data_IF_239068906797
#
_entry.id   IF_239068906797
#
_cell.length_a   1.000
_cell.length_b   1.000
_cell.length_c   1.000
_cell.angle_alpha   90.00
_cell.angle_beta   90.00
_cell.angle_gamma   90.00
#
_symmetry.space_group_name_H-M   'P 1'
#
loop_
_entity.id
_entity.type
_entity.pdbx_description
1 polymer ?
#
# COMPACT_ATOMS: atom_id res chain seq x y z
N UNK A 1 13.12 9.93 43.25
CA UNK A 1 13.11 9.94 41.68
C UNK A 1 13.90 8.80 40.97
N UNK A 2 13.10 7.84 40.47
CA UNK A 2 14.13 6.67 40.59
C UNK A 2 14.18 6.67 38.79
N UNK A 3 15.00 6.18 38.21
CA UNK A 3 15.60 5.93 36.89
C UNK A 3 15.13 4.55 36.44
N UNK A 4 14.51 4.67 35.24
CA UNK A 4 14.13 4.04 34.76
C UNK A 4 14.97 3.18 33.54
N UNK A 5 15.07 1.94 33.95
CA UNK A 5 16.30 0.84 33.27
C UNK A 5 16.16 0.74 31.86
N UNK A 6 16.59 1.60 31.04
CA UNK A 6 16.86 1.10 29.05
C UNK A 6 17.33 -0.42 28.89
N UNK A 7 16.14 -1.23 28.52
CA UNK A 7 16.66 -2.45 27.99
C UNK A 7 16.90 -2.37 26.41
N UNK A 8 18.15 -3.13 26.11
CA UNK A 8 18.22 -3.36 24.85
C UNK A 8 18.24 -3.45 23.78
N UNK A 9 16.59 -3.88 23.59
CA UNK A 9 15.55 -4.48 22.42
C UNK A 9 14.84 -3.58 21.94
N UNK A 10 14.19 -3.18 20.93
CA UNK A 10 13.66 -1.97 20.23
C UNK A 10 12.05 -2.74 20.69
N UNK A 11 11.57 -2.72 21.58
CA UNK A 11 10.32 -2.55 21.75
C UNK A 11 9.24 -0.83 21.57
N UNK A 12 8.54 -1.68 20.60
CA UNK A 12 7.75 -0.32 20.13
C UNK A 12 7.12 0.10 21.22
N UNK A 13 7.32 1.25 21.84
CA UNK A 13 6.59 1.69 22.88
C UNK A 13 4.66 1.59 22.29
N UNK A 14 4.47 0.71 23.13
CA UNK A 14 2.94 0.62 22.85
C UNK A 14 2.46 1.90 23.46
N UNK A 15 1.37 2.72 22.24
CA UNK A 15 0.87 3.76 22.92
C UNK A 15 0.16 3.95 24.38
N UNK A 16 0.59 4.31 25.70
CA UNK A 16 0.30 4.12 26.53
C UNK A 16 -0.29 5.55 27.24
N UNK A 17 -1.57 6.10 26.79
CA UNK A 17 -1.88 6.96 27.06
C UNK A 17 -1.78 7.21 28.71
N UNK A 18 -1.17 8.20 28.68
CA UNK A 18 -0.67 8.75 29.91
C UNK A 18 -1.38 9.17 31.32
N UNK A 19 -2.78 9.24 30.95
CA UNK A 19 -4.06 9.62 31.70
C UNK A 19 -5.05 8.55 31.83
N UNK A 20 -4.53 7.40 31.20
CA UNK A 20 -5.59 6.15 31.11
C UNK A 20 -5.00 5.22 32.61
N UNK A 21 -6.22 5.70 33.72
CA UNK A 21 -5.80 5.02 35.56
C UNK A 21 -6.78 3.80 35.45
N UNK A 22 -7.25 3.39 34.45
CA UNK A 22 -8.07 1.97 34.30
C UNK A 22 -7.20 0.73 34.29
N UNK A 23 -7.94 -0.18 34.91
CA UNK A 23 -7.42 -1.87 34.38
C UNK A 23 -7.31 -2.06 32.95
N UNK A 24 -6.24 -2.88 32.40
CA UNK A 24 -5.64 -2.49 30.66
C UNK A 24 -7.11 -3.01 29.81
N UNK A 25 -7.59 -2.45 29.27
CA UNK A 25 -8.89 -2.93 28.56
C UNK A 25 -8.50 -4.65 27.95
N UNK A 26 -9.07 -5.47 28.86
CA UNK A 26 -9.31 -6.77 28.33
C UNK A 26 -9.78 -6.84 26.91
N UNK A 27 -8.40 -7.07 25.88
CA UNK A 27 -8.72 -7.58 24.41
C UNK A 27 -9.62 -8.40 24.68
N UNK A 28 -10.86 -8.50 24.04
CA UNK A 28 -11.47 -9.59 23.90
C UNK A 28 -10.89 -10.55 23.51
N UNK A 29 -10.84 -11.63 24.32
CA UNK A 29 -10.47 -13.12 23.79
C UNK A 29 -11.10 -13.21 22.90
N UNK A 30 -11.43 -13.06 21.56
CA UNK A 30 -11.94 -13.70 20.50
C UNK A 30 -10.86 -14.93 20.07
N UNK A 31 -11.36 -15.88 20.46
CA UNK A 31 -10.64 -17.43 20.32
C UNK A 31 -9.95 -17.90 18.92
N UNK A 32 -9.39 -16.89 18.26
CA UNK A 32 -8.52 -16.71 17.28
C UNK A 32 -7.55 -17.40 17.93
N UNK A 33 -7.44 -18.96 17.32
CA UNK A 33 -6.64 -19.74 17.24
C UNK A 33 -5.39 -18.51 15.86
N UNK A 34 -4.65 -18.71 15.66
CA UNK A 34 -3.52 -18.08 15.48
C UNK A 34 -3.46 -18.99 14.14
N UNK A 35 -3.66 -18.27 12.89
CA UNK A 35 -3.35 -18.59 11.43
C UNK A 35 -2.66 -20.01 11.39
N UNK A 36 -1.54 -20.23 12.26
CA UNK A 36 -1.07 -21.66 12.20
C UNK A 36 -0.77 -22.05 13.48
N UNK A 37 -1.80 -22.02 14.54
CA UNK A 37 -2.23 -22.76 15.49
C UNK A 37 -2.89 -24.25 15.17
N UNK A 38 -2.52 -25.31 15.73
CA UNK A 38 -3.34 -26.38 15.43
C UNK A 38 -4.77 -26.25 15.77
N UNK A 39 -5.52 -27.13 14.99
CA UNK A 39 -6.85 -26.96 15.92
C UNK A 39 -7.08 -27.61 16.97
N UNK A 40 -7.92 -26.99 17.67
CA UNK A 40 -8.09 -27.50 19.30
C UNK A 40 -8.74 -29.11 19.56
N UNK A 41 -9.23 -29.39 18.36
CA UNK A 41 -10.19 -30.84 18.64
C UNK A 41 -10.13 -31.07 17.57
N UNK A 42 -9.41 -32.67 16.94
CA UNK A 42 -9.56 -33.26 16.06
C UNK A 42 -10.67 -33.87 15.16
N UNK A 43 -11.43 -33.60 15.72
CA UNK A 43 -13.00 -33.68 14.82
C UNK A 43 -14.02 -32.54 14.97
N UNK A 44 -13.54 -31.82 15.65
CA UNK A 44 -14.41 -30.17 15.30
C UNK A 44 -13.74 -29.97 14.26
N UNK A 45 -14.65 -29.90 12.97
CA UNK A 45 -14.01 -28.92 11.56
C UNK A 45 -15.03 -27.84 12.05
N UNK A 46 -14.36 -27.15 12.36
CA UNK A 46 -14.78 -25.65 12.23
C UNK A 46 -15.77 -24.82 11.27
N UNK A 47 -17.01 -24.71 10.67
CA UNK A 47 -17.65 -24.43 9.20
C UNK A 47 -17.04 -23.17 8.98
N UNK A 48 -16.71 -22.71 7.38
CA UNK A 48 -16.50 -21.18 7.69
C UNK A 48 -17.76 -20.02 8.17
N UNK A 49 -17.12 -18.58 8.30
CA UNK A 49 -17.82 -17.68 8.19
C UNK A 49 -19.29 -17.92 7.35
N UNK A 50 -19.08 -17.79 6.60
CA UNK A 50 -20.23 -17.31 5.53
C UNK A 50 -21.33 -18.77 5.48
N UNK A 51 -20.66 -19.98 5.43
CA UNK A 51 -21.74 -21.26 5.67
C UNK A 51 -22.33 -21.15 7.40
N UNK A 52 -21.88 -20.89 8.50
CA UNK A 52 -22.77 -20.20 9.35
C UNK A 52 -23.85 -19.18 9.33
N UNK A 53 -22.98 -18.26 8.51
CA UNK A 53 -24.07 -17.14 8.42
C UNK A 53 -25.32 -17.57 7.25
N UNK A 54 -24.94 -18.52 6.55
CA UNK A 54 -26.36 -18.69 5.75
C UNK A 54 -27.32 -20.41 6.34
N UNK A 55 -26.53 -21.02 7.64
CA UNK A 55 -27.37 -21.75 8.15
C UNK A 55 -28.27 -20.86 9.11
N UNK A 56 -27.94 -19.67 9.98
CA UNK A 56 -28.55 -18.85 10.29
C UNK A 56 -29.43 -18.06 9.87
N UNK A 57 -29.18 -17.66 8.54
CA UNK A 57 -30.51 -17.11 7.61
C UNK A 57 -31.20 -18.06 7.41
N UNK A 58 -31.07 -19.53 6.73
CA UNK A 58 -32.06 -20.65 6.91
C UNK A 58 -32.74 -20.94 7.78
N UNK A 59 -32.43 -20.69 9.09
CA UNK A 59 -32.90 -20.85 10.42
C UNK A 59 -34.43 -19.78 10.61
N UNK A 60 -33.35 -18.34 10.66
CA UNK A 60 -34.47 -17.23 10.55
C UNK A 60 -35.36 -17.66 9.71
N UNK A 61 -35.25 -17.88 8.34
CA UNK A 61 -36.65 -17.99 7.22
C UNK A 61 -37.73 -19.16 7.81
N UNK A 62 -36.47 -20.16 8.66
CA UNK A 62 -37.89 -21.65 8.62
C UNK A 62 -38.66 -20.80 9.80
N UNK A 63 -38.31 -19.85 10.99
CA UNK A 63 -38.81 -19.39 11.93
C UNK A 63 -39.61 -18.25 11.19
N UNK A 64 -40.04 -17.82 10.01
CA UNK A 64 -40.86 -17.05 9.94
C UNK A 64 -40.31 -15.39 10.57
N UNK A 65 -39.13 -15.22 10.81
CA UNK A 65 -38.74 -14.09 11.76
C UNK A 65 -37.84 -13.11 10.29
N UNK A 66 -37.40 -13.75 9.47
CA UNK A 66 -37.02 -12.48 8.45
C UNK A 66 -38.27 -11.51 7.96
N UNK A 67 -38.42 -10.35 8.64
CA UNK A 67 -39.43 -9.23 8.79
C UNK A 67 -39.16 -8.41 7.54
N UNK A 68 -39.98 -9.08 6.19
CA UNK A 68 -39.86 -7.86 5.64
C UNK A 68 -39.96 -6.56 5.20
N UNK A 69 -38.61 -6.12 6.00
CA UNK A 69 -38.65 -4.51 5.85
C UNK A 69 -39.84 -3.71 5.09
N UNK A 70 -40.83 -3.19 5.61
CA UNK A 70 -42.12 -2.76 4.85
C UNK A 70 -40.72 -1.18 3.69
N UNK A 71 -40.89 -1.41 2.38
CA UNK A 71 -40.43 0.09 2.33
C UNK A 71 -41.42 1.21 2.63
N UNK A 72 -40.60 2.03 3.15
CA UNK A 72 -41.52 3.52 4.01
C UNK A 72 -41.68 3.99 2.13
N UNK A 73 -42.81 4.72 2.14
CA UNK A 73 -43.24 5.02 1.02
C UNK A 73 -42.64 6.61 0.60
N UNK A 74 -42.21 6.69 0.04
CA UNK A 74 -41.15 8.24 -0.07
C UNK A 74 -41.92 9.52 0.07
N UNK A 75 -41.72 10.25 1.26
CA UNK A 75 -42.06 11.09 1.43
C UNK A 75 -41.90 12.04 -0.15
N UNK A 76 -43.38 13.02 0.16
CA UNK A 76 -43.22 13.70 -1.33
C UNK A 76 -42.17 14.74 -1.57
N UNK A 77 -41.08 15.32 -0.31
CA UNK A 77 -40.18 15.91 -0.15
C UNK A 77 -38.42 15.38 0.18
N UNK A 78 -38.65 14.07 -0.21
CA UNK A 78 -37.03 13.95 -0.15
C UNK A 78 -36.19 14.31 -0.59
N UNK A 79 -35.57 15.40 -0.55
CA UNK A 79 -34.65 15.69 -1.06
C UNK A 79 -32.90 15.31 -1.07
N UNK A 80 -32.10 15.29 -1.60
CA UNK A 80 -30.66 14.78 -0.83
C UNK A 80 -30.42 15.79 -0.78
N UNK A 81 -30.03 16.08 0.50
CA UNK A 81 -28.81 17.05 1.78
C UNK A 81 -27.57 16.50 2.00
N UNK A 82 -27.19 17.06 0.96
CA UNK A 82 -25.35 16.63 1.97
C UNK A 82 -25.02 17.43 2.22
N UNK A 83 -24.50 17.17 4.01
CA UNK A 83 -23.69 17.81 4.91
C UNK A 83 -22.70 17.88 5.20
N UNK A 84 -21.60 18.88 5.22
CA UNK A 84 -20.02 18.39 5.40
C UNK A 84 -19.94 18.29 7.10
N UNK A 85 -20.01 16.78 6.98
CA UNK A 85 -19.56 16.28 8.51
C UNK A 85 -18.26 16.57 9.09
N UNK A 86 -16.75 16.76 8.34
CA UNK A 86 -15.63 17.14 8.99
C UNK A 86 -15.37 18.90 8.67
N UNK A 87 -15.65 19.50 9.95
CA UNK A 87 -15.58 20.69 9.77
C UNK A 87 -13.66 20.66 9.42
N UNK A 88 -13.81 21.61 8.36
CA UNK A 88 -12.33 22.26 7.92
C UNK A 88 -11.49 22.80 8.76
N UNK A 89 -10.81 21.98 9.75
CA UNK A 89 -9.59 21.77 10.54
C UNK A 89 -8.35 21.87 9.57
N UNK A 90 -7.80 23.16 9.40
CA UNK A 90 -6.05 23.50 9.18
C UNK A 90 -5.26 22.59 9.47
N UNK A 91 -4.98 21.25 8.97
CA UNK A 91 -3.40 20.29 9.65
C UNK A 91 -2.21 20.96 9.08
N UNK A 92 -1.51 20.96 10.63
CA UNK A 92 -0.11 21.39 10.79
C UNK A 92 0.54 20.81 9.16
N UNK A 93 1.14 21.43 8.58
CA UNK A 93 2.03 21.73 7.40
C UNK A 93 0.87 21.92 6.18
N UNK A 94 -0.18 22.06 6.14
CA UNK A 94 -0.58 22.91 5.03
C UNK A 94 0.13 24.17 4.83
N UNK A 95 0.60 24.52 3.51
CA UNK A 95 1.02 25.87 3.07
C UNK A 95 0.30 27.04 3.05
N UNK A 96 -1.54 26.33 2.66
CA UNK A 96 -2.50 27.37 2.20
C UNK A 96 -3.28 27.22 3.43
N UNK A 97 -4.53 28.06 3.17
CA UNK A 97 -5.45 28.23 4.08
C UNK A 97 -6.42 27.30 3.12
N UNK A 98 -7.48 26.78 3.61
CA UNK A 98 -8.44 26.39 3.69
C UNK A 98 -9.55 26.83 2.94
N UNK A 99 -10.46 26.65 1.84
CA UNK A 99 -11.04 27.37 1.29
C UNK A 99 -12.48 26.91 2.26
N UNK A 100 -13.29 27.83 2.13
CA UNK A 100 -14.33 27.71 2.56
C UNK A 100 -15.64 26.82 1.78
N UNK A 101 -15.31 25.54 2.16
CA UNK A 101 -16.99 24.79 1.35
C UNK A 101 -17.80 25.22 1.85
N UNK A 102 -19.26 25.29 0.95
CA UNK A 102 -20.67 25.64 1.17
C UNK A 102 -21.19 24.18 1.98
N UNK A 103 -21.55 24.79 3.39
CA UNK A 103 -21.80 23.75 4.45
C UNK A 103 -23.01 22.64 4.60
N UNK A 104 -23.73 23.07 3.33
CA UNK A 104 -24.60 22.64 3.08
C UNK A 104 -25.39 22.39 1.80
N UNK A 105 -25.28 21.53 1.01
CA UNK A 105 -25.68 21.53 -0.52
C UNK A 105 -27.01 20.85 -0.51
N UNK A 106 -27.94 21.15 -1.07
CA UNK A 106 -29.26 20.45 -1.51
C UNK A 106 -29.69 20.87 -2.73
N UNK A 107 -30.61 19.39 -2.81
CA UNK A 107 -31.38 19.71 -4.23
C UNK A 107 -32.09 20.33 -4.29
N UNK A 108 -32.39 20.63 -5.56
CA UNK A 108 -33.41 21.94 -6.42
C UNK A 108 -34.60 21.84 -6.30
N UNK A 109 -35.63 22.08 -6.06
CA UNK A 109 -37.38 21.96 -6.12
C UNK A 109 -37.62 21.10 -7.24
N UNK A 110 -36.87 21.70 -8.67
CA UNK A 110 -37.37 20.66 -10.07
C UNK A 110 -36.10 19.40 -10.45
N UNK A 111 -34.62 19.49 -9.55
CA UNK A 111 -33.91 18.88 -9.98
C UNK A 111 -33.79 17.72 -9.71
N UNK A 112 -33.39 16.57 -11.07
CA UNK A 112 -33.61 15.27 -10.55
C UNK A 112 -32.74 14.69 -9.40
N UNK A 113 -32.50 14.11 -9.09
CA UNK A 113 -31.18 13.19 -8.29
C UNK A 113 -30.22 12.90 -9.44
N UNK A 114 -30.06 12.95 -10.50
CA UNK A 114 -28.71 12.39 -11.54
C UNK A 114 -28.26 13.89 -11.72
N UNK A 115 -29.45 14.80 -11.83
CA UNK A 115 -29.10 15.85 -12.20
C UNK A 115 -28.03 17.24 -10.70
N UNK A 116 -28.53 16.49 -9.57
CA UNK A 116 -27.97 16.74 -8.28
C UNK A 116 -26.34 15.74 -8.60
N UNK A 117 -26.59 15.27 -8.52
CA UNK A 117 -25.31 14.06 -8.53
C UNK A 117 -24.33 15.08 -9.55
N UNK A 118 -24.68 15.03 -11.03
CA UNK A 118 -24.07 15.80 -12.02
C UNK A 118 -23.77 17.22 -11.58
N UNK A 119 -24.67 18.15 -11.13
CA UNK A 119 -24.02 19.33 -10.57
C UNK A 119 -22.84 19.24 -9.45
N UNK A 120 -23.33 18.73 -8.36
CA UNK A 120 -21.86 18.23 -7.69
C UNK A 120 -20.76 17.36 -7.62
N UNK A 121 -20.49 16.73 -8.95
CA UNK A 121 -19.42 16.29 -9.58
C UNK A 121 -19.17 17.07 -10.03
N UNK A 122 -19.48 18.58 -11.09
CA UNK A 122 -19.33 19.90 -11.82
C UNK A 122 -18.69 20.32 -10.61
N UNK A 123 -19.36 21.04 -9.26
CA UNK A 123 -18.47 21.52 -8.17
C UNK A 123 -17.31 20.91 -8.23
N UNK A 124 -17.33 19.57 -8.04
CA UNK A 124 -15.90 18.93 -7.39
C UNK A 124 -14.81 19.12 -8.65
N UNK A 125 -14.97 18.94 -9.70
CA UNK A 125 -14.05 19.05 -10.79
C UNK A 125 -13.74 20.85 -10.78
N UNK A 126 -14.46 21.34 -10.56
CA UNK A 126 -14.01 23.30 -10.58
C UNK A 126 -12.94 23.19 -9.89
N UNK A 127 -13.27 22.83 -8.15
CA UNK A 127 -12.55 22.81 -7.66
C UNK A 127 -11.17 22.38 -7.20
N UNK A 128 -11.16 20.89 -8.15
CA UNK A 128 -9.65 20.27 -8.39
C UNK A 128 -8.79 20.74 -9.54
N UNK A 129 -9.34 21.66 -10.29
CA UNK A 129 -9.53 22.98 -11.52
C UNK A 129 -8.67 23.82 -11.14
N UNK A 130 -9.12 24.55 -10.20
CA UNK A 130 -9.13 25.24 -9.25
C UNK A 130 -7.73 25.19 -8.52
N UNK A 131 -7.79 24.18 -7.70
CA UNK A 131 -6.60 23.83 -6.94
C UNK A 131 -5.04 23.42 -8.18
N UNK A 132 -5.47 22.64 -8.83
CA UNK A 132 -4.65 23.07 -9.98
C UNK A 132 -3.52 24.17 -11.13
N UNK A 133 -4.88 24.91 -10.68
CA UNK A 133 -4.16 26.24 -11.17
C UNK A 133 -2.89 26.73 -10.29
N UNK A 134 -3.70 27.18 -8.87
CA UNK A 134 -3.49 27.69 -8.10
C UNK A 134 -1.90 27.29 -7.57
N UNK A 135 -1.72 25.67 -7.77
CA UNK A 135 -0.67 24.97 -7.47
C UNK A 135 0.58 25.55 -8.50
N UNK A 136 -0.13 25.48 -9.73
CA UNK A 136 0.89 25.57 -10.44
C UNK A 136 1.32 26.92 -10.68
N UNK A 137 0.68 27.99 -10.63
CA UNK A 137 1.00 29.75 -10.82
C UNK A 137 1.63 30.04 -9.61
N UNK A 138 0.92 29.61 -8.43
CA UNK A 138 1.08 29.95 -6.89
C UNK A 138 0.28 31.05 -6.45
N UNK A 139 -0.90 31.06 -6.68
CA UNK A 139 -1.67 31.98 -6.73
C UNK A 139 -3.13 31.51 -6.00
N UNK A 140 -4.08 32.29 -5.54
CA UNK A 140 -5.19 32.26 -4.26
C UNK A 140 -6.13 32.49 -5.06
N UNK A 141 -7.17 31.90 -5.98
CA UNK A 141 -8.36 32.26 -7.17
C UNK A 141 -9.44 32.46 -5.79
N UNK A 142 -9.93 33.99 -6.06
CA UNK A 142 -10.99 34.20 -4.76
C UNK A 142 -12.14 33.99 -5.71
N UNK A 143 -12.66 34.50 -6.64
CA UNK A 143 -13.67 34.47 -7.21
C UNK A 143 -13.57 33.72 -8.77
N UNK A 144 -14.52 33.84 -9.41
CA UNK A 144 -14.64 33.59 -11.00
C UNK A 144 -16.19 33.65 -11.14
N UNK A 145 -15.89 35.02 -12.29
CA UNK A 145 -17.31 35.85 -12.59
C UNK A 145 -17.84 34.69 -13.46
N UNK A 146 -18.97 34.70 -13.71
CA UNK A 146 -19.97 34.50 -14.83
C UNK A 146 -19.19 34.06 -16.37
N UNK A 147 -18.67 34.84 -16.80
CA UNK A 147 -17.92 35.37 -17.61
C UNK A 147 -16.48 35.10 -17.59
N UNK A 148 -15.99 34.62 -16.81
CA UNK A 148 -14.42 33.87 -16.83
C UNK A 148 -13.60 34.75 -16.20
N UNK A 149 -14.07 35.80 -15.98
CA UNK A 149 -13.21 36.47 -15.42
C UNK A 149 -12.71 36.20 -13.54
N UNK A 150 -11.61 36.22 -13.89
CA UNK A 150 -11.13 35.29 -12.28
C UNK A 150 -10.23 36.61 -11.39
N UNK A 151 -10.59 36.78 -10.65
CA UNK A 151 -9.96 37.78 -9.50
C UNK A 151 -8.79 36.65 -8.32
N UNK A 152 -7.54 37.04 -8.46
CA UNK A 152 -6.31 36.37 -8.14
C UNK A 152 -5.93 37.07 -7.05
N UNK A 153 -5.05 36.71 -5.78
CA UNK A 153 -4.18 37.27 -5.13
C UNK A 153 -3.16 36.76 -5.45
N UNK A 154 -1.73 37.24 -5.68
CA UNK A 154 -0.29 36.25 -5.78
C UNK A 154 -0.25 35.46 -4.25
N UNK A 155 -0.04 34.67 -3.94
CA UNK A 155 0.14 34.10 -2.84
C UNK A 155 1.83 34.58 -2.34
N UNK A 156 2.30 35.00 -0.89
CA UNK A 156 2.84 36.22 -0.35
C UNK A 156 4.48 35.36 -0.61
N UNK A 157 5.51 36.15 -0.99
CA UNK A 157 6.53 35.71 -1.56
C UNK A 157 7.29 35.05 -0.38
N UNK A 158 7.08 34.65 0.55
CA UNK A 158 7.08 33.87 1.88
C UNK A 158 7.09 32.39 1.33
N UNK A 159 5.72 32.15 0.59
CA UNK A 159 5.84 30.54 0.03
C UNK A 159 7.05 30.13 -0.56
N UNK A 160 7.46 31.39 -1.80
CA UNK A 160 8.35 30.84 -2.72
C UNK A 160 9.34 30.92 -1.87
N UNK A 161 10.09 31.28 -0.67
CA UNK A 161 11.51 31.47 -0.55
C UNK A 161 11.02 30.55 0.45
N UNK A 162 10.19 30.37 1.34
CA UNK A 162 10.17 28.60 1.84
C UNK A 162 10.51 27.40 0.66
N UNK A 163 9.84 27.38 -0.27
CA UNK A 163 10.49 26.65 -1.43
C UNK A 163 11.23 26.47 -1.85
N UNK A 164 12.40 27.92 -1.97
CA UNK A 164 13.77 28.01 -2.49
C UNK A 164 14.88 27.25 -1.49
N UNK A 165 14.28 28.10 0.03
CA UNK A 165 14.99 27.05 0.98
C UNK A 165 15.00 25.55 1.18
N UNK A 166 13.66 25.19 1.22
CA UNK A 166 13.40 23.71 1.10
C UNK A 166 14.33 22.88 -0.19
N UNK A 167 14.44 23.23 -1.45
CA UNK A 167 15.43 22.96 -2.11
C UNK A 167 16.68 23.11 -1.73
N UNK A 168 17.51 24.43 -1.14
CA UNK A 168 18.36 24.64 -1.35
C UNK A 168 19.35 22.99 0.20
N UNK A 169 18.34 23.22 0.93
CA UNK A 169 18.41 22.46 2.10
C UNK A 169 18.59 21.01 1.61
N UNK A 170 17.86 20.44 0.75
CA UNK A 170 17.62 19.15 -0.02
C UNK A 170 19.18 18.94 -0.95
N UNK A 171 19.39 19.84 -1.38
CA UNK A 171 20.66 19.76 -2.47
C UNK A 171 22.06 20.00 -1.60
N UNK A 172 21.77 20.50 -0.37
CA UNK A 172 22.85 20.38 0.60
C UNK A 172 23.08 18.72 0.89
N UNK A 173 21.97 18.75 1.55
CA UNK A 173 21.98 16.62 2.37
C UNK A 173 22.49 15.95 1.17
N UNK A 174 22.05 16.40 -0.03
CA UNK A 174 22.41 15.28 -1.25
C UNK A 174 23.99 15.19 -1.42
N UNK A 175 24.33 16.57 -1.24
CA UNK A 175 25.76 16.83 -1.70
C UNK A 175 26.88 15.99 -0.15
N UNK A 176 26.28 16.26 0.56
CA UNK A 176 26.62 15.99 1.77
C UNK A 176 26.65 14.15 2.14
N UNK A 177 25.41 13.24 1.25
CA UNK A 177 25.90 12.02 1.07
C UNK A 177 26.69 11.77 -0.20
N UNK A 178 26.66 12.52 -0.83
CA UNK A 178 27.85 12.06 -2.02
C UNK A 178 29.26 12.46 -1.79
N UNK A 179 29.47 12.82 -0.66
CA UNK A 179 30.40 13.10 0.06
C UNK A 179 31.18 12.21 0.60
N UNK A 180 29.76 11.75 2.19
CA UNK A 180 30.15 10.77 2.80
C UNK A 180 30.51 9.10 1.59
N UNK A 181 29.70 8.93 0.68
CA UNK A 181 30.03 7.94 -0.39
C UNK A 181 30.85 7.98 -1.29
N UNK A 182 31.96 9.32 -1.05
CA UNK A 182 33.30 9.14 -1.79
C UNK A 182 34.57 9.10 -0.97
N UNK A 183 34.15 9.81 0.40
CA UNK A 183 34.99 9.52 1.60
C UNK A 183 34.98 7.99 2.03
N UNK A 184 33.90 7.44 1.76
CA UNK A 184 33.80 5.65 2.34
C UNK A 184 33.74 4.97 1.16
N UNK A 185 34.36 5.65 0.05
CA UNK A 185 35.37 4.61 -1.26
C UNK A 185 36.59 5.14 -0.89
N UNK A 186 36.68 6.56 -0.41
CA UNK A 186 38.52 6.52 -0.52
C UNK A 186 39.09 6.22 0.88
N UNK A 187 38.39 6.19 1.74
CA UNK A 187 38.59 5.66 3.43
C UNK A 187 37.97 4.81 3.40
N UNK A 188 37.46 4.10 2.65
CA UNK A 188 36.87 2.85 2.95
C UNK A 188 37.91 1.88 3.15
N UNK A 189 37.62 1.31 4.33
CA UNK A 189 38.89 0.27 4.75
C UNK A 189 39.29 -0.47 3.78
N UNK A 190 40.26 -0.38 3.02
CA UNK A 190 41.20 -0.87 2.48
C UNK A 190 41.36 -2.06 3.97
N UNK A 191 40.28 -2.60 3.91
CA UNK A 191 40.52 -4.06 4.39
C UNK A 191 41.41 -5.16 3.52
N UNK A 192 42.91 -4.73 3.98
CA UNK A 192 43.85 -5.44 4.30
C UNK A 192 43.19 -6.67 4.84
N UNK A 193 42.35 -7.39 3.47
CA UNK A 193 41.73 -9.14 3.59
C UNK A 193 43.52 -9.30 3.57
N UNK A 194 44.50 -9.86 4.94
CA UNK A 194 45.19 -10.13 4.87
C UNK A 194 44.73 -11.53 4.28
N UNK A 195 45.13 -12.33 3.10
CA UNK A 195 44.44 -13.17 1.98
C UNK A 195 45.09 -14.49 3.52
N UNK A 196 44.58 -14.86 4.00
CA UNK A 196 44.83 -16.21 4.55
C UNK A 196 44.88 -16.90 3.42
N UNK A 197 46.23 -17.66 2.86
CA UNK A 197 46.16 -18.80 1.54
C UNK A 197 45.81 -20.04 2.68
N UNK A 198 44.85 -20.54 2.78
CA UNK A 198 44.04 -21.91 3.56
C UNK A 198 44.58 -22.67 2.29
N UNK A 199 44.70 -23.76 2.40
CA UNK A 199 45.08 -25.07 1.47
C UNK A 199 44.58 -25.82 1.27
N UNK A 200 43.74 -26.39 0.54
CA UNK A 200 42.56 -26.92 0.16
C UNK A 200 42.36 -28.09 0.82
N UNK A 201 41.47 -28.62 2.50
CA UNK A 201 41.54 -29.39 3.04
C UNK A 201 41.43 -28.79 4.41
N UNK A 202 42.06 -27.49 4.46
CA UNK A 202 41.62 -26.46 5.79
C UNK A 202 40.31 -25.58 5.72
N UNK A 203 39.91 -26.07 7.35
CA UNK A 203 39.09 -25.40 7.26
C UNK A 203 39.29 -24.13 7.87
N UNK A 204 38.51 -22.77 7.19
CA UNK A 204 39.22 -21.58 7.49
C UNK A 204 38.80 -21.28 9.02
N UNK A 205 37.17 -21.19 8.94
CA UNK A 205 36.55 -21.15 10.53
C UNK A 205 35.28 -22.12 10.34
N UNK A 206 36.03 -23.16 11.11
CA UNK A 206 35.16 -24.18 11.45
C UNK A 206 33.46 -23.54 12.26
N UNK A 207 32.52 -23.97 12.29
CA UNK A 207 31.50 -23.43 12.94
C UNK A 207 31.87 -24.16 14.43
N UNK A 208 31.17 -23.29 15.09
CA UNK A 208 31.53 -24.25 17.01
C UNK A 208 30.59 -25.01 16.78
N UNK A 209 31.02 -26.34 16.85
CA UNK A 209 30.35 -27.39 17.24
C UNK A 209 29.60 -27.35 18.03
N UNK A 210 28.23 -27.35 18.24
CA UNK A 210 27.25 -27.27 19.34
C UNK A 210 27.02 -28.81 20.00
N UNK A 211 28.06 -29.67 20.51
CA UNK A 211 27.53 -30.20 21.98
C UNK A 211 27.05 -30.27 22.58
N UNK A 212 25.56 -29.90 22.67
CA UNK A 212 24.43 -29.71 24.01
C UNK A 212 23.64 -30.72 24.04
N UNK A 213 23.22 -31.63 24.18
CA UNK A 213 21.91 -32.45 23.51
C UNK A 213 21.39 -32.05 25.31
N UNK A 214 20.29 -31.63 24.67
CA UNK A 214 19.03 -31.25 25.16
C UNK A 214 18.65 -32.19 26.37
N UNK A 215 18.38 -31.63 27.72
CA UNK A 215 18.10 -32.64 28.48
C UNK A 215 16.80 -32.85 28.24
N UNK A 216 16.89 -34.66 28.09
CA UNK A 216 15.54 -35.49 28.15
C UNK A 216 14.42 -35.56 26.64
N UNK A 217 15.33 -35.10 25.69
CA UNK A 217 14.88 -35.63 24.27
C UNK A 217 15.28 -36.94 24.15
N UNK A 218 13.65 -37.74 23.57
CA UNK A 218 14.25 -38.91 23.22
C UNK A 218 15.01 -39.68 22.47
N UNK A 219 15.28 -40.57 21.81
CA UNK A 219 16.63 -40.52 20.40
C UNK A 219 15.58 -41.07 19.48
N UNK A 220 15.61 -40.13 18.16
CA UNK A 220 14.87 -40.46 16.95
C UNK A 220 15.63 -41.25 16.38
N UNK A 221 15.36 -42.60 15.81
CA UNK A 221 16.12 -42.78 14.71
C UNK A 221 15.70 -42.28 13.12
N UNK A 222 17.37 -41.48 12.88
CA UNK A 222 17.73 -40.42 11.60
C UNK A 222 16.14 -40.75 10.70
N UNK A 223 15.87 -39.33 10.43
CA UNK A 223 14.10 -39.29 9.62
C UNK A 223 15.34 -39.21 8.27
N UNK A 224 15.82 -39.86 7.54
CA UNK A 224 16.39 -40.51 6.37
C UNK A 224 15.96 -41.34 5.04
N UNK A 225 15.10 -42.70 5.67
CA UNK A 225 14.99 -43.67 5.27
C UNK A 225 13.35 -43.74 4.40
N UNK A 226 12.69 -42.47 4.52
CA UNK A 226 11.52 -42.74 4.06
C UNK A 226 11.19 -41.90 2.24
N UNK A 227 11.56 -42.45 1.18
CA UNK A 227 11.00 -42.20 -0.21
C UNK A 227 10.04 -40.82 -0.03
N UNK A 228 10.18 -40.16 -0.59
CA UNK A 228 9.05 -39.11 -0.63
C UNK A 228 7.97 -39.57 -1.60
N UNK A 229 7.19 -39.96 -1.29
CA UNK A 229 5.65 -40.24 -1.90
C UNK A 229 5.50 -39.26 -3.22
N UNK A 230 5.57 -37.73 -3.20
CA UNK A 230 5.68 -37.03 -4.45
C UNK A 230 6.67 -37.16 -5.23
N UNK A 231 7.81 -38.55 -5.65
CA UNK A 231 8.60 -38.26 -6.58
C UNK A 231 8.31 -39.44 -7.57
N UNK A 232 7.48 -40.17 -7.06
CA UNK A 232 6.60 -40.90 -8.46
C UNK A 232 5.20 -40.35 -9.16
N UNK A 233 5.08 -39.34 -8.77
CA UNK A 233 3.88 -38.47 -9.27
C UNK A 233 3.72 -37.83 -10.81
N UNK A 234 5.22 -37.10 -10.90
CA UNK A 234 5.92 -36.17 -11.50
C UNK A 234 6.45 -36.53 -13.19
N UNK A 235 6.41 -37.13 -13.97
CA UNK A 235 7.64 -37.32 -14.81
C UNK A 235 8.43 -36.11 -15.06
N UNK A 236 9.54 -36.60 -14.94
CA UNK A 236 10.23 -35.76 -15.27
C UNK A 236 10.84 -34.66 -16.36
N UNK A 237 9.73 -34.18 -16.59
CA UNK A 237 9.99 -32.95 -17.57
C UNK A 237 11.44 -32.50 -18.03
N UNK A 238 11.80 -32.76 -19.32
CA UNK A 238 12.87 -32.67 -19.82
C UNK A 238 13.10 -31.75 -20.32
N UNK A 239 13.27 -30.47 -20.24
CA UNK A 239 13.21 -28.78 -20.33
C UNK A 239 14.28 -28.79 -21.51
N UNK A 240 13.96 -27.84 -22.87
CA UNK A 240 14.88 -27.50 -23.73
C UNK A 240 15.75 -26.46 -23.50
N UNK A 241 17.06 -26.78 -24.03
CA UNK A 241 17.90 -25.42 -23.41
C UNK A 241 17.30 -23.87 -24.40
N UNK A 242 16.23 -23.39 -23.74
CA UNK A 242 15.83 -22.04 -24.75
C UNK A 242 16.32 -20.70 -23.84
N UNK A 243 16.92 -20.08 -25.05
CA UNK A 243 17.74 -18.87 -24.60
C UNK A 243 17.15 -17.97 -23.68
N UNK A 244 17.68 -17.86 -22.28
CA UNK A 244 17.45 -16.28 -21.37
C UNK A 244 17.32 -15.25 -22.24
N UNK A 245 16.26 -14.69 -23.13
CA UNK A 245 16.51 -13.33 -22.96
C UNK A 245 15.60 -12.82 -21.71
N UNK A 246 16.38 -12.20 -21.08
CA UNK A 246 15.56 -11.34 -19.87
C UNK A 246 14.86 -10.60 -20.40
N UNK A 247 13.56 -11.24 -19.64
CA UNK A 247 12.52 -10.29 -19.60
C UNK A 247 12.24 -8.77 -19.23
N UNK A 248 11.85 -8.36 -20.42
CA UNK A 248 12.13 -6.78 -20.90
C UNK A 248 11.38 -5.96 -19.88
N UNK A 249 10.73 -6.29 -18.59
CA UNK A 249 9.11 -6.03 -18.37
C UNK A 249 9.19 -5.67 -17.13
N UNK A 250 9.98 -5.35 -16.02
CA UNK A 250 9.77 -4.83 -14.53
C UNK A 250 8.80 -3.86 -14.01
N UNK A 251 8.70 -2.91 -15.49
CA UNK A 251 7.35 -2.08 -15.51
C UNK A 251 6.04 -2.35 -16.15
N UNK A 252 6.02 -4.07 -16.55
CA UNK A 252 4.90 -4.28 -16.99
C UNK A 252 3.77 -5.12 -15.78
N UNK A 253 4.88 -5.22 -14.70
CA UNK A 253 3.73 -5.87 -13.88
C UNK A 253 2.54 -5.24 -12.82
N UNK A 254 2.67 -3.77 -13.01
CA UNK A 254 2.17 -2.72 -12.38
C UNK A 254 1.33 -1.73 -13.58
N UNK A 255 1.14 -1.81 -14.89
CA UNK A 255 -0.28 -1.05 -15.89
C UNK A 255 -1.15 -1.87 -15.78
N UNK A 256 -2.23 -1.30 -15.80
CA UNK A 256 -3.77 -1.82 -15.98
C UNK A 256 -3.79 -2.37 -17.11
N UNK A 257 -4.84 -3.49 -17.23
CA UNK A 257 -4.80 -4.28 -18.47
C UNK A 257 -4.72 -3.88 -19.98
N UNK A 258 -5.82 -2.85 -19.67
CA UNK A 258 -6.22 -1.92 -21.24
C UNK A 258 -4.89 -1.55 -21.70
N UNK A 259 -3.99 -0.87 -20.82
CA UNK A 259 -2.86 0.09 -21.19
C UNK A 259 -1.59 -1.05 -21.95
N UNK A 260 -1.90 -2.31 -21.33
CA UNK A 260 -1.22 -3.31 -21.77
C UNK A 260 -1.35 -4.16 -23.42
N UNK A 261 -2.76 -3.71 -23.39
CA UNK A 261 -3.23 -4.55 -24.66
C UNK A 261 -2.87 -3.53 -25.84
N UNK A 262 -2.83 -1.92 -25.74
CA UNK A 262 -2.30 -1.17 -26.73
C UNK A 262 -1.11 -0.70 -26.65
N UNK A 263 -0.21 -1.61 -25.81
CA UNK A 263 1.41 -1.44 -26.19
C UNK A 263 1.72 -2.66 -26.77
N UNK A 264 1.14 -3.66 -26.79
CA UNK A 264 1.23 -4.75 -27.39
C UNK A 264 0.69 -4.56 -29.01
N UNK A 265 -0.36 -3.83 -29.02
CA UNK A 265 -0.65 -4.08 -30.23
C UNK A 265 -0.04 -2.81 -31.14
N UNK A 266 0.84 -1.87 -30.39
CA UNK A 266 1.87 -0.98 -30.93
C UNK A 266 2.72 -1.70 -31.39
N UNK A 267 3.50 -2.70 -30.53
CA UNK A 267 4.45 -3.40 -30.51
C UNK A 267 4.41 -4.64 -32.02
N UNK A 268 3.45 -5.06 -31.94
CA UNK A 268 3.28 -5.90 -33.33
C UNK A 268 3.13 -5.02 -34.57
N UNK A 269 2.83 -3.95 -34.69
CA UNK A 269 2.71 -2.82 -35.57
C UNK A 269 4.15 -2.50 -36.00
N UNK A 270 4.89 -2.33 -34.88
CA UNK A 270 6.35 -2.04 -35.52
C UNK A 270 6.59 -3.15 -35.74
N UNK A 271 6.99 -4.20 -35.53
CA UNK A 271 7.32 -5.72 -35.73
C UNK A 271 7.49 -6.05 -37.44
N UNK A 272 5.97 -5.75 -37.23
CA UNK A 272 4.99 -6.07 -38.80
C UNK A 272 5.68 -4.62 -39.75
N UNK A 273 5.60 -3.92 -39.50
CA UNK A 273 6.58 -2.52 -40.64
C UNK A 273 8.05 -2.99 -40.55
N UNK A 274 8.71 -3.34 -39.75
CA UNK A 274 10.19 -3.90 -39.72
C UNK A 274 10.76 -5.07 -40.61
N UNK A 275 9.85 -6.09 -40.48
CA UNK A 275 9.78 -7.04 -41.42
C UNK A 275 9.50 -6.47 -43.04
N UNK A 276 8.41 -5.82 -43.23
CA UNK A 276 8.27 -5.32 -44.62
C UNK A 276 9.09 -4.32 -45.04
N UNK A 277 10.02 -3.28 -44.08
CA UNK A 277 11.07 -2.92 -44.73
C UNK A 277 12.41 -3.75 -44.75
N UNK A 278 12.29 -4.50 -44.43
CA UNK A 278 13.58 -5.84 -44.70
C UNK A 278 13.23 -6.17 -45.58
N UNK A 279 11.86 -6.69 -45.81
CA UNK A 279 11.91 -7.52 -47.12
C UNK A 279 12.14 -6.76 -48.45
N UNK A 280 11.70 -5.42 -48.29
CA UNK A 280 11.81 -4.36 -49.17
C UNK A 280 13.35 -4.10 -49.60
N UNK A 281 14.12 -4.23 -48.32
CA UNK A 281 15.54 -4.10 -48.45
C UNK A 281 16.61 -5.25 -49.07
N UNK A 282 15.87 -6.17 -48.86
CA UNK A 282 16.22 -7.64 -49.34
C UNK A 282 16.13 -8.07 -50.85
N UNK A 283 14.78 -7.35 -51.50
CA UNK A 283 14.91 -7.10 -52.88
C UNK A 283 15.51 -5.69 -53.37
#
# INVERSE_FOLDING_TARGET
MGRIPKSKKQKKLKFVDPCYKGPPPKHKKNSRILPNDPPKCADEQKMSRGMEEFFDLKNKAKQNKLKRRKRKKAQKDDFIIVKNHIVDIEQPGMERKVKSLPAVVKQEKFENKYQFFNRLHQMVQKAQVEAKIETKYNIELKNIDEEGNAEYVNASEEVEERKSNKRKKFAEKMKEKKLEKKFSKEYGYKFDLKKERVLFGEVASAPPVLTAKLKKAPEFNKAGKRQLVLKNMFPSIVEPEEKNVAPLSKKWKNMQPELKKNLEIERLRAVQLYRMMKSKKAS
#
